data_IF_851919791629
#
_entry.id   IF_851919791629
#
_cell.length_a   1.000
_cell.length_b   1.000
_cell.length_c   1.000
_cell.angle_alpha   90.00
_cell.angle_beta   90.00
_cell.angle_gamma   90.00
#
_symmetry.space_group_name_H-M   'P 1'
#
loop_
_entity.id
_entity.type
_entity.pdbx_description
1 polymer ?
#
# COMPACT_ATOMS: atom_id res chain seq x y z
N UNK A 1 86.23 -26.49 16.40
CA UNK A 1 86.23 -26.95 14.79
C UNK A 1 84.22 -27.25 15.33
N UNK A 2 83.84 -26.27 14.98
CA UNK A 2 82.05 -26.05 15.11
C UNK A 2 81.98 -25.89 13.90
N UNK A 3 80.49 -26.62 13.52
CA UNK A 3 79.81 -26.10 12.69
C UNK A 3 78.29 -25.56 12.81
N UNK A 4 78.19 -24.36 12.75
CA UNK A 4 77.39 -23.78 13.20
C UNK A 4 76.18 -23.91 11.91
N UNK A 5 75.45 -24.50 11.94
CA UNK A 5 74.04 -24.87 11.22
C UNK A 5 73.07 -24.14 11.46
N UNK A 6 72.36 -22.76 10.93
CA UNK A 6 71.57 -21.37 10.59
C UNK A 6 70.43 -22.24 10.71
N UNK A 7 69.34 -22.41 11.62
CA UNK A 7 67.97 -22.82 11.31
C UNK A 7 67.15 -21.30 11.28
N UNK A 8 66.52 -21.54 10.03
CA UNK A 8 65.24 -20.38 9.45
C UNK A 8 64.01 -20.84 10.24
N UNK A 9 63.36 -19.76 10.96
CA UNK A 9 61.97 -20.00 11.30
C UNK A 9 60.90 -20.36 10.47
N UNK A 10 60.15 -21.51 10.65
CA UNK A 10 58.82 -21.97 9.60
C UNK A 10 57.97 -20.93 9.74
N UNK A 11 57.56 -20.20 8.27
CA UNK A 11 56.19 -19.66 8.73
C UNK A 11 55.01 -20.19 9.23
N UNK A 12 54.56 -20.46 10.47
CA UNK A 12 53.01 -21.03 10.74
C UNK A 12 52.09 -19.90 9.95
N UNK A 13 51.36 -20.34 9.03
CA UNK A 13 50.15 -20.01 8.81
C UNK A 13 48.98 -20.35 9.22
N UNK A 14 48.44 -20.13 10.05
CA UNK A 14 47.52 -19.84 10.93
C UNK A 14 46.15 -19.84 10.29
N UNK A 15 45.59 -21.13 9.61
CA UNK A 15 44.42 -21.54 8.98
C UNK A 15 43.23 -21.21 10.22
N UNK A 16 42.74 -19.97 10.26
CA UNK A 16 41.26 -19.82 11.06
C UNK A 16 40.30 -21.09 11.15
N UNK A 17 40.08 -22.35 11.72
CA UNK A 17 38.88 -23.10 11.93
C UNK A 17 38.06 -22.53 12.43
N UNK A 18 36.79 -22.62 11.95
CA UNK A 18 35.18 -22.09 12.08
C UNK A 18 35.38 -22.83 13.44
N UNK A 19 34.82 -21.75 14.66
CA UNK A 19 34.40 -21.71 15.86
C UNK A 19 33.92 -22.59 16.44
N UNK A 20 34.10 -24.19 16.82
CA UNK A 20 33.00 -25.30 17.40
C UNK A 20 32.06 -24.78 17.91
N UNK A 21 30.93 -24.41 17.73
CA UNK A 21 29.83 -24.34 18.60
C UNK A 21 29.49 -25.50 19.41
N UNK A 22 29.52 -25.28 20.68
CA UNK A 22 29.75 -26.11 21.95
C UNK A 22 27.95 -26.77 22.14
N UNK A 23 28.31 -28.29 21.43
CA UNK A 23 26.64 -28.36 21.92
C UNK A 23 26.59 -29.18 23.52
N UNK A 24 25.56 -28.20 23.79
CA UNK A 24 24.86 -28.25 24.96
C UNK A 24 23.75 -29.75 24.40
N UNK A 25 24.01 -30.48 25.46
CA UNK A 25 23.08 -31.84 25.31
C UNK A 25 22.06 -31.58 25.88
N UNK A 26 20.56 -31.42 25.51
CA UNK A 26 19.02 -30.97 25.34
C UNK A 26 18.99 -30.01 25.33
N UNK A 27 19.14 -29.05 24.32
CA UNK A 27 18.74 -27.53 24.33
C UNK A 27 18.00 -27.88 22.99
N UNK A 28 16.85 -27.98 22.79
CA UNK A 28 16.28 -27.34 21.88
C UNK A 28 16.84 -26.33 21.17
N UNK A 29 17.37 -26.45 19.92
CA UNK A 29 18.20 -25.24 19.05
C UNK A 29 16.67 -24.98 18.47
N UNK A 30 15.92 -23.78 19.17
CA UNK A 30 15.18 -22.54 18.77
C UNK A 30 16.05 -22.21 17.80
N UNK A 31 15.66 -22.54 16.55
CA UNK A 31 15.51 -22.84 15.23
C UNK A 31 15.02 -20.76 15.37
N UNK A 32 15.52 -19.69 14.46
CA UNK A 32 15.22 -18.39 14.40
C UNK A 32 14.95 -18.90 13.35
N UNK A 33 13.12 -18.32 12.99
CA UNK A 33 12.39 -18.17 12.00
C UNK A 33 13.21 -17.79 11.00
N UNK A 34 13.47 -16.76 11.19
CA UNK A 34 14.18 -15.82 10.24
C UNK A 34 15.62 -16.19 9.37
N UNK A 35 16.09 -17.37 9.92
CA UNK A 35 17.27 -17.98 9.47
C UNK A 35 17.20 -18.47 7.63
N UNK A 36 15.93 -19.17 7.49
CA UNK A 36 15.48 -20.02 6.11
C UNK A 36 15.76 -19.27 5.43
N UNK A 37 15.16 -17.62 5.55
CA UNK A 37 14.95 -16.37 4.57
C UNK A 37 15.93 -16.45 3.04
N UNK A 38 15.58 -16.50 1.84
CA UNK A 38 16.45 -16.47 0.90
C UNK A 38 17.07 -15.19 0.70
N UNK A 39 16.80 -13.68 0.89
CA UNK A 39 16.80 -12.31 0.84
C UNK A 39 17.08 -11.81 -0.70
N UNK A 40 16.42 -13.35 -1.50
CA UNK A 40 17.01 -12.76 -2.99
C UNK A 40 16.13 -14.30 -3.66
N UNK A 41 17.35 -14.28 -5.28
CA UNK A 41 16.84 -15.23 -6.13
C UNK A 41 15.46 -15.00 -6.58
N UNK A 42 14.64 -15.94 -6.52
CA UNK A 42 13.43 -16.06 -7.23
C UNK A 42 12.43 -15.02 -6.35
N UNK A 43 13.00 -14.52 -5.27
CA UNK A 43 12.05 -13.53 -4.96
C UNK A 43 11.57 -12.14 -5.33
N UNK A 44 13.02 -11.91 -5.99
CA UNK A 44 12.92 -10.81 -6.64
C UNK A 44 11.72 -10.82 -8.14
N UNK A 45 11.68 -12.20 -8.42
CA UNK A 45 10.59 -12.50 -9.38
C UNK A 45 8.89 -12.22 -9.04
N UNK A 46 9.24 -12.59 -7.81
CA UNK A 46 7.68 -12.18 -6.56
C UNK A 46 7.69 -11.26 -6.66
N UNK A 47 8.52 -10.07 -6.15
CA UNK A 47 8.28 -8.60 -6.46
C UNK A 47 8.32 -8.28 -7.66
N UNK A 48 8.66 -8.43 -8.64
CA UNK A 48 8.00 -8.18 -9.70
C UNK A 48 6.54 -8.50 -10.24
N UNK A 49 5.96 -9.82 -10.05
CA UNK A 49 4.67 -10.16 -10.00
C UNK A 49 3.70 -9.55 -9.28
N UNK A 50 3.99 -9.28 -8.04
CA UNK A 50 3.20 -8.38 -7.11
C UNK A 50 3.21 -7.19 -7.24
N UNK A 51 4.47 -6.06 -8.11
CA UNK A 51 4.10 -5.22 -8.65
C UNK A 51 3.35 -4.68 -9.41
N UNK A 52 3.14 -5.84 -10.36
CA UNK A 52 2.15 -5.56 -11.85
C UNK A 52 0.92 -5.98 -11.08
N UNK A 53 0.79 -7.11 -10.16
CA UNK A 53 -0.68 -6.76 -9.67
C UNK A 53 -1.21 -5.64 -9.01
N UNK A 54 -0.08 -5.19 -7.75
CA UNK A 54 -0.59 -3.59 -7.39
C UNK A 54 -0.60 -2.88 -8.73
N UNK A 55 0.01 -2.74 -9.71
CA UNK A 55 -0.60 -1.81 -10.96
C UNK A 55 -1.74 -2.26 -11.62
N UNK A 56 -1.68 -3.21 -11.50
CA UNK A 56 -3.02 -3.68 -12.31
C UNK A 56 -4.47 -3.44 -11.56
N UNK A 57 -4.55 -3.74 -10.08
CA UNK A 57 -5.52 -3.09 -9.30
C UNK A 57 -5.49 -1.81 -8.32
N UNK A 58 -4.78 -1.29 -7.48
CA UNK A 58 -4.54 -0.18 -6.95
C UNK A 58 -4.12 1.01 -7.58
N UNK A 59 -3.39 0.68 -9.26
CA UNK A 59 -3.18 1.98 -9.92
C UNK A 59 -4.00 1.97 -10.56
N UNK A 60 -4.86 1.21 -11.15
CA UNK A 60 -6.07 1.23 -12.17
C UNK A 60 -7.61 1.84 -11.06
N UNK A 61 -6.81 1.91 -9.51
CA UNK A 61 -8.20 2.34 -8.85
C UNK A 61 -7.95 3.95 -8.43
N UNK A 62 -6.66 4.64 -8.21
CA UNK A 62 -5.77 5.60 -8.65
C UNK A 62 -6.43 6.39 -9.62
N UNK A 63 -6.32 5.69 -10.95
CA UNK A 63 -7.00 6.30 -12.08
C UNK A 63 -8.49 6.26 -12.31
N UNK A 64 -9.07 6.19 -11.37
CA UNK A 64 -10.81 6.30 -11.49
C UNK A 64 -11.15 7.81 -11.27
N UNK A 65 -10.15 8.79 -11.27
CA UNK A 65 -10.35 10.37 -10.99
C UNK A 65 -10.39 10.93 -12.86
N UNK A 66 -9.99 9.66 -13.74
CA UNK A 66 -10.29 10.40 -15.23
C UNK A 66 -11.53 10.24 -15.36
N UNK A 67 -12.10 8.48 -14.88
CA UNK A 67 -13.50 8.00 -15.23
C UNK A 67 -14.56 9.31 -14.60
N UNK A 68 -14.43 9.19 -13.07
CA UNK A 68 -15.16 10.54 -12.56
C UNK A 68 -15.24 11.64 -13.16
N UNK A 69 -14.16 12.46 -13.59
CA UNK A 69 -13.98 13.70 -14.41
C UNK A 69 -14.90 13.68 -15.51
N UNK A 70 -15.33 12.17 -16.34
CA UNK A 70 -15.90 11.86 -17.81
C UNK A 70 -16.81 12.25 -17.21
N UNK A 71 -18.04 11.31 -16.36
CA UNK A 71 -19.50 11.39 -16.18
C UNK A 71 -19.71 12.53 -15.53
N UNK A 72 -18.82 13.11 -14.09
CA UNK A 72 -19.08 14.48 -14.25
C UNK A 72 -19.52 15.57 -15.27
N UNK A 73 -18.35 15.79 -16.38
CA UNK A 73 -19.11 16.58 -17.36
C UNK A 73 -19.70 16.03 -18.80
N UNK A 74 -20.28 15.15 -18.33
CA UNK A 74 -20.61 14.37 -19.83
C UNK A 74 -22.09 14.23 -19.25
N UNK A 75 -22.38 14.08 -17.89
CA UNK A 75 -24.26 13.98 -17.02
C UNK A 75 -24.05 12.91 -17.43
N UNK A 76 -23.58 11.55 -17.59
CA UNK A 76 -23.49 10.74 -18.07
C UNK A 76 -25.17 9.94 -17.32
N UNK A 77 -25.94 10.05 -16.60
CA UNK A 77 -26.52 9.41 -15.55
C UNK A 77 -27.34 10.58 -15.33
N UNK A 78 -28.78 11.09 -16.04
CA UNK A 78 -29.54 12.12 -15.94
C UNK A 78 -29.43 12.16 -14.05
N UNK A 79 -29.74 11.09 -13.28
CA UNK A 79 -30.19 11.18 -11.90
C UNK A 79 -29.01 11.09 -11.16
N UNK A 80 -27.74 10.76 -11.60
CA UNK A 80 -26.94 10.81 -10.65
C UNK A 80 -26.20 12.19 -10.25
N UNK A 81 -25.73 12.18 -9.07
CA UNK A 81 -25.17 13.29 -8.59
C UNK A 81 -23.26 13.41 -8.01
N UNK A 82 -22.86 14.10 -8.04
CA UNK A 82 -21.20 13.91 -7.90
C UNK A 82 -20.88 13.32 -7.04
N UNK A 83 -21.79 12.84 -5.47
CA UNK A 83 -21.20 11.79 -4.87
C UNK A 83 -21.79 10.35 -4.92
N UNK A 84 -22.64 10.33 -5.76
CA UNK A 84 -23.06 8.78 -6.35
C UNK A 84 -21.92 8.11 -7.30
N UNK A 85 -21.31 8.95 -7.73
CA UNK A 85 -19.86 8.74 -8.92
C UNK A 85 -18.68 8.74 -7.55
N UNK A 86 -18.26 9.54 -6.85
CA UNK A 86 -17.27 9.62 -6.14
C UNK A 86 -17.45 7.89 -5.17
N UNK A 87 -18.79 7.68 -4.69
CA UNK A 87 -19.15 6.63 -3.83
C UNK A 87 -18.83 5.19 -4.84
N UNK A 88 -18.77 4.87 -6.14
CA UNK A 88 -18.27 4.22 -6.91
C UNK A 88 -16.67 3.92 -6.88
N UNK A 89 -16.16 4.76 -6.38
CA UNK A 89 -14.72 4.57 -6.54
C UNK A 89 -14.32 4.15 -4.96
N UNK A 90 -15.33 5.06 -3.70
CA UNK A 90 -15.24 4.63 -2.72
C UNK A 90 -15.52 2.78 -2.33
N UNK A 91 -16.09 2.53 -2.97
CA UNK A 91 -16.67 1.07 -2.72
C UNK A 91 -15.54 -0.11 -3.42
N UNK A 92 -14.68 0.35 -4.34
CA UNK A 92 -13.58 -0.08 -4.78
C UNK A 92 -12.52 -0.53 -3.51
N UNK A 93 -12.24 0.69 -2.79
CA UNK A 93 -11.91 0.26 -1.63
C UNK A 93 -12.29 -0.55 -0.25
N UNK A 94 -13.90 -0.11 -0.52
CA UNK A 94 -14.51 -0.13 0.77
C UNK A 94 -14.72 -2.17 0.97
N UNK A 95 -14.88 -2.71 -0.89
CA UNK A 95 -15.31 -4.07 -0.96
C UNK A 95 -14.02 -4.71 -1.15
N UNK A 96 -13.54 -4.08 -1.47
CA UNK A 96 -11.48 -4.96 -1.67
C UNK A 96 -11.03 -5.23 -0.21
N UNK A 97 -11.34 -4.43 1.11
CA UNK A 97 -10.77 -4.23 2.31
C UNK A 97 -11.63 -5.43 3.42
N UNK A 98 -12.69 -5.30 2.98
CA UNK A 98 -14.00 -5.94 4.03
C UNK A 98 -13.73 -7.33 4.04
N UNK A 99 -13.15 -8.08 2.27
CA UNK A 99 -13.42 -9.37 1.76
C UNK A 99 -11.78 -9.65 2.83
N UNK A 100 -11.16 -9.27 3.30
CA UNK A 100 -9.91 -9.55 4.09
C UNK A 100 -10.06 -10.32 4.57
N UNK A 101 -11.06 -10.73 6.04
CA UNK A 101 -10.92 -12.16 6.45
C UNK A 101 -11.76 -13.17 5.75
N UNK A 102 -12.80 -13.08 5.18
CA UNK A 102 -12.97 -14.17 3.83
C UNK A 102 -12.21 -14.82 2.71
N UNK A 103 -11.27 -13.98 2.51
CA UNK A 103 -10.02 -14.18 1.69
C UNK A 103 -8.95 -15.28 2.21
N UNK A 104 -8.67 -14.53 3.22
CA UNK A 104 -7.66 -15.22 4.35
C UNK A 104 -7.35 -16.66 4.69
N UNK A 105 -9.18 -16.68 5.17
CA UNK A 105 -9.49 -18.00 5.38
C UNK A 105 -9.91 -18.76 3.87
N UNK A 106 -10.16 -18.37 2.94
CA UNK A 106 -10.14 -19.15 1.72
C UNK A 106 -8.72 -19.37 0.96
N UNK A 107 -7.69 -18.45 1.17
CA UNK A 107 -6.23 -18.42 0.73
C UNK A 107 -5.57 -20.02 1.97
N UNK A 108 -6.48 -20.05 3.02
CA UNK A 108 -5.83 -20.95 3.84
C UNK A 108 -6.45 -22.64 3.40
N UNK A 109 -7.61 -22.11 2.73
CA UNK A 109 -7.99 -23.75 2.23
C UNK A 109 -7.36 -24.26 0.75
N UNK A 110 -7.17 -23.02 0.17
CA UNK A 110 -7.36 -22.96 -1.37
C UNK A 110 -5.54 -23.10 -1.86
N UNK A 111 -4.96 -22.19 -0.63
CA UNK A 111 -3.52 -22.00 -1.17
C UNK A 111 -3.60 -20.53 -2.19
N UNK A 112 -2.56 -19.76 -2.51
CA UNK A 112 -3.02 -18.54 -2.85
C UNK A 112 -3.18 -18.16 -4.43
N UNK A 113 -3.15 -19.24 -5.26
CA UNK A 113 -2.78 -19.03 -6.27
C UNK A 113 -4.43 -19.21 -7.00
N UNK A 114 -5.65 -19.95 -6.41
CA UNK A 114 -7.12 -20.30 -6.80
C UNK A 114 -7.68 -18.77 -6.25
N UNK A 115 -7.57 -17.98 -5.41
CA UNK A 115 -8.60 -16.95 -4.98
C UNK A 115 -7.90 -15.71 -5.86
N UNK A 116 -6.25 -15.76 -6.12
CA UNK A 116 -5.98 -14.77 -7.09
C UNK A 116 -6.26 -15.31 -8.30
N UNK A 117 -6.63 -16.36 -8.93
CA UNK A 117 -6.87 -16.64 -10.31
C UNK A 117 -8.56 -16.06 -10.16
N UNK A 118 -9.42 -16.23 -9.15
CA UNK A 118 -10.78 -16.26 -9.37
C UNK A 118 -10.94 -14.35 -9.03
N UNK A 119 -10.40 -13.65 -8.63
CA UNK A 119 -10.08 -12.49 -8.55
C UNK A 119 -9.85 -12.11 -9.89
N UNK A 120 -9.33 -12.29 -10.42
CA UNK A 120 -8.49 -12.04 -11.99
C UNK A 120 -9.72 -11.92 -12.76
N UNK A 121 -10.33 -12.95 -12.82
CA UNK A 121 -12.24 -13.12 -13.53
C UNK A 121 -12.77 -12.06 -12.98
N UNK A 122 -12.83 -11.86 -11.90
CA UNK A 122 -13.93 -11.32 -11.35
C UNK A 122 -13.70 -9.64 -11.41
N UNK A 123 -12.39 -9.63 -11.55
CA UNK A 123 -12.14 -7.99 -11.79
C UNK A 123 -12.00 -7.64 -12.96
N UNK A 124 -11.77 -8.49 -14.10
CA UNK A 124 -11.84 -8.77 -15.74
C UNK A 124 -13.41 -8.39 -15.92
N UNK A 125 -14.40 -9.34 -15.45
CA UNK A 125 -15.52 -8.94 -15.73
C UNK A 125 -16.51 -8.12 -15.29
N UNK A 126 -15.86 -7.06 -13.90
CA UNK A 126 -16.27 -5.54 -13.67
C UNK A 126 -16.08 -4.37 -14.28
N UNK A 127 -15.11 -4.37 -15.10
CA UNK A 127 -14.42 -3.26 -16.17
C UNK A 127 -15.44 -4.12 -16.78
N UNK A 128 -15.34 -4.90 -17.93
CA UNK A 128 -16.18 -5.46 -19.13
C UNK A 128 -17.51 -5.45 -19.06
N UNK A 129 -18.29 -5.68 -18.11
CA UNK A 129 -19.85 -5.24 -17.73
C UNK A 129 -19.93 -3.77 -17.72
N UNK A 130 -19.07 -3.22 -16.50
CA UNK A 130 -19.33 -1.45 -16.69
C UNK A 130 -19.05 -1.16 -17.95
N UNK A 131 -18.44 -1.58 -19.13
CA UNK A 131 -18.27 -0.90 -20.30
C UNK A 131 -19.88 -1.21 -21.21
N UNK A 132 -20.41 -2.14 -20.85
CA UNK A 132 -21.93 -1.95 -21.34
C UNK A 132 -22.95 -0.92 -20.66
N UNK A 133 -22.55 -0.22 -19.95
CA UNK A 133 -23.79 0.58 -18.73
C UNK A 133 -23.79 1.73 -20.00
N UNK A 134 -25.34 2.05 -20.03
CA UNK A 134 -26.12 2.96 -21.02
C UNK A 134 -26.64 4.15 -20.10
N UNK A 135 -26.58 5.15 -20.50
CA UNK A 135 -27.69 6.40 -19.43
C UNK A 135 -28.97 5.46 -19.58
N UNK A 136 -29.54 4.99 -19.83
CA UNK A 136 -31.02 4.22 -19.67
C UNK A 136 -30.61 3.49 -18.73
N UNK A 137 -30.00 2.73 -18.23
CA UNK A 137 -29.35 1.46 -17.08
C UNK A 137 -29.75 1.67 -15.85
N UNK A 138 -29.60 2.91 -15.64
CA UNK A 138 -29.53 3.51 -14.04
C UNK A 138 -27.98 3.48 -13.41
N UNK A 139 -28.20 4.41 -12.31
CA UNK A 139 -26.29 4.09 -11.50
C UNK A 139 -26.18 2.98 -10.94
N UNK A 140 -27.39 2.06 -10.42
CA UNK A 140 -26.82 1.35 -10.06
C UNK A 140 -26.04 -0.05 -10.56
N UNK A 141 -25.92 -0.32 -12.02
CA UNK A 141 -25.06 -1.07 -12.39
C UNK A 141 -23.48 -0.49 -12.65
N UNK A 142 -22.99 0.42 -12.21
CA UNK A 142 -21.84 0.88 -12.08
C UNK A 142 -22.04 0.73 -10.87
N UNK A 143 -22.47 0.80 -9.59
CA UNK A 143 -22.32 0.82 -8.37
C UNK A 143 -21.54 -1.00 -8.37
N UNK A 144 -22.68 -1.65 -9.19
CA UNK A 144 -22.73 -2.99 -9.00
C UNK A 144 -21.30 -3.93 -9.60
N UNK A 145 -20.96 -2.88 -10.96
CA UNK A 145 -20.21 -3.83 -11.82
C UNK A 145 -18.69 -2.86 -11.98
N UNK A 146 -18.46 -1.25 -11.96
CA UNK A 146 -17.36 -0.55 -11.80
C UNK A 146 -16.49 -0.07 -10.40
N UNK A 147 -17.36 -0.30 -9.12
CA UNK A 147 -17.39 -0.42 -7.62
C UNK A 147 -17.59 -1.87 -7.54
N UNK A 148 -18.62 -2.37 -7.05
CA UNK A 148 -18.67 -3.64 -5.90
C UNK A 148 -17.41 -4.74 -6.90
N UNK A 149 -18.06 -5.23 -8.03
CA UNK A 149 -17.35 -6.31 -8.34
C UNK A 149 -16.10 -6.29 -8.55
N UNK A 150 -15.43 -4.58 -9.22
CA UNK A 150 -14.25 -4.55 -9.50
C UNK A 150 -13.45 -4.72 -7.61
N UNK A 151 -13.94 -4.04 -7.08
CA UNK A 151 -13.54 -3.87 -5.70
C UNK A 151 -13.27 -5.54 -5.23
N UNK A 152 -14.55 -6.21 -5.27
CA UNK A 152 -13.92 -7.47 -4.80
C UNK A 152 -12.76 -8.38 -5.88
N UNK A 153 -12.75 -8.33 -6.63
CA UNK A 153 -11.81 -8.49 -7.60
C UNK A 153 -10.38 -8.27 -7.59
N UNK A 154 -10.17 -6.98 -7.12
CA UNK A 154 -8.83 -6.09 -6.30
C UNK A 154 -8.51 -7.09 -5.29
N UNK A 155 -9.94 -7.27 -4.24
CA UNK A 155 -9.47 -7.94 -3.36
C UNK A 155 -9.03 -9.16 -3.31
N UNK A 156 -9.49 -10.18 -3.99
CA UNK A 156 -9.37 -11.55 -3.79
C UNK A 156 -7.76 -11.35 -4.76
N UNK A 157 -7.46 -10.68 -5.91
CA UNK A 157 -6.17 -10.45 -6.47
C UNK A 157 -4.76 -10.00 -5.44
N UNK A 158 -5.63 -9.06 -4.88
CA UNK A 158 -3.98 -8.29 -4.39
C UNK A 158 -3.61 -8.79 -2.53
N UNK A 159 -5.14 -9.27 -1.74
CA UNK A 159 -4.55 -9.71 -0.60
C UNK A 159 -3.55 -10.73 -0.24
N UNK A 160 -4.12 -11.97 -0.88
CA UNK A 160 -3.51 -12.83 -0.73
C UNK A 160 -1.94 -13.31 -1.19
N UNK A 161 -1.03 -11.83 -2.01
CA UNK A 161 -0.29 -11.86 -2.55
C UNK A 161 0.25 -10.40 -1.36
N UNK A 162 0.19 -9.89 -0.22
CA UNK A 162 0.65 -8.73 0.31
C UNK A 162 1.58 -9.64 1.19
N UNK A 163 1.30 -10.81 1.96
CA UNK A 163 2.91 -11.28 2.74
C UNK A 163 3.85 -11.71 2.00
N UNK A 164 3.44 -12.46 0.48
CA UNK A 164 4.35 -12.95 -0.34
C UNK A 164 6.13 -12.31 -0.21
N UNK A 165 6.14 -11.28 -0.44
CA UNK A 165 7.87 -10.26 -0.36
C UNK A 165 8.21 -10.64 0.87
N UNK A 166 7.22 -10.17 1.95
CA UNK A 166 7.61 -10.37 3.66
C UNK A 166 8.35 -11.62 4.11
N UNK A 167 8.03 -12.91 3.20
CA UNK A 167 8.19 -13.96 3.05
C UNK A 167 9.74 -14.48 2.64
N UNK A 168 9.71 -13.58 1.34
CA UNK A 168 10.77 -13.77 0.28
C UNK A 168 12.25 -13.00 1.13
N UNK A 169 12.08 -11.63 1.80
CA UNK A 169 13.03 -11.10 1.98
C UNK A 169 13.16 -10.84 3.79
N UNK A 170 14.14 -10.60 4.34
CA UNK A 170 14.60 -10.38 5.40
C UNK A 170 15.42 -9.18 6.06
N UNK A 171 16.75 -9.10 5.26
CA UNK A 171 17.06 -7.67 5.59
C UNK A 171 17.09 -6.73 4.83
N UNK A 172 15.96 -7.09 3.37
CA UNK A 172 15.74 -5.84 2.31
C UNK A 172 14.13 -6.24 2.48
N UNK A 173 13.28 -6.06 3.29
CA UNK A 173 11.86 -6.45 3.57
C UNK A 173 11.12 -5.57 3.12
N UNK A 174 11.35 -4.43 4.07
CA UNK A 174 10.79 -2.71 3.50
C UNK A 174 11.13 -2.27 2.00
N UNK A 175 12.61 -2.50 1.84
CA UNK A 175 12.69 -1.91 0.50
C UNK A 175 11.83 -2.70 -0.56
N UNK A 176 11.64 -4.03 -0.84
CA UNK A 176 10.99 -4.85 -1.55
C UNK A 176 9.38 -4.78 -1.68
N UNK A 177 9.28 -4.64 -0.09
CA UNK A 177 7.44 -4.08 -0.28
C UNK A 177 7.55 -2.79 -0.57
N UNK A 178 8.30 -2.01 -0.14
CA UNK A 178 8.18 -0.29 -1.01
C UNK A 178 8.33 -0.39 -2.69
N UNK A 179 9.22 -1.63 -3.54
CA UNK A 179 8.85 -1.73 -4.69
C UNK A 179 7.81 -1.70 -5.25
N UNK A 180 7.27 -2.84 -4.71
CA UNK A 180 5.88 -3.53 -5.18
C UNK A 180 4.64 -2.45 -4.85
N UNK A 181 5.18 -1.54 -3.74
CA UNK A 181 3.62 -0.32 -3.47
C UNK A 181 3.84 0.69 -4.84
N UNK A 182 5.01 0.60 -5.28
CA UNK A 182 5.49 1.94 -5.97
C UNK A 182 4.37 1.41 -7.89
N UNK A 183 4.21 0.06 -7.62
CA UNK A 183 3.46 -0.36 -8.71
C UNK A 183 2.03 0.31 -8.99
N UNK A 184 1.34 0.92 -7.79
CA UNK A 184 0.20 1.58 -7.77
C UNK A 184 0.42 3.10 -8.15
N UNK A 185 1.42 3.63 -8.02
CA UNK A 185 2.11 4.77 -8.77
C UNK A 185 2.07 5.17 -9.98
N UNK A 186 2.89 4.10 -10.61
CA UNK A 186 3.40 3.76 -12.26
C UNK A 186 1.79 3.46 -12.53
N UNK A 187 1.39 2.52 -12.13
CA UNK A 187 -0.19 1.91 -13.07
C UNK A 187 -1.02 3.53 -12.71
N UNK A 188 -0.98 4.29 -11.49
CA UNK A 188 -2.11 4.92 -12.00
C UNK A 188 -1.43 6.05 -12.66
N UNK A 189 -0.56 6.17 -12.77
CA UNK A 189 -0.36 7.24 -13.96
C UNK A 189 -0.19 6.38 -15.42
N UNK A 190 0.07 5.57 -15.46
CA UNK A 190 -0.08 4.65 -16.74
C UNK A 190 -1.28 4.79 -17.37
N UNK A 191 -2.23 4.02 -16.29
CA UNK A 191 -3.50 4.09 -16.67
C UNK A 191 -4.21 5.24 -16.99
N UNK A 192 -4.00 6.39 -16.10
CA UNK A 192 -5.08 7.35 -16.37
C UNK A 192 -4.80 8.25 -17.62
N UNK A 193 -2.94 7.98 -18.13
CA UNK A 193 -2.92 9.12 -19.50
C UNK A 193 -3.34 7.61 -20.36
N UNK A 194 -3.38 6.36 -20.01
CA UNK A 194 -4.09 5.70 -21.50
C UNK A 194 -5.53 5.49 -21.54
N UNK A 195 -6.36 5.77 -20.08
CA UNK A 195 -7.64 5.83 -20.16
C UNK A 195 -8.17 7.35 -20.96
N UNK A 196 -7.56 8.69 -20.23
CA UNK A 196 -7.49 9.61 -21.26
C UNK A 196 -7.09 9.50 -22.52
N UNK A 197 -6.30 9.35 -23.51
CA UNK A 197 -5.86 8.97 -24.48
C UNK A 197 -7.18 7.98 -24.74
N UNK A 198 -8.07 7.50 -24.42
CA UNK A 198 -8.81 6.43 -25.60
C UNK A 198 -10.04 6.88 -25.36
N UNK A 199 -10.31 7.71 -24.01
CA UNK A 199 -11.99 7.91 -24.22
C UNK A 199 -11.58 9.14 -25.15
N UNK A 200 -10.49 10.20 -25.07
CA UNK A 200 -10.48 10.96 -26.58
C UNK A 200 -10.31 10.94 -27.85
N UNK A 201 -10.11 9.30 -27.81
CA UNK A 201 -9.90 9.07 -29.49
C UNK A 201 -11.37 9.17 -30.49
N UNK A 202 -10.98 9.16 -31.77
CA UNK A 202 -12.51 8.92 -32.55
C UNK A 202 -12.64 7.94 -32.28
N UNK A 203 -13.96 7.68 -32.02
CA UNK A 203 -14.62 5.81 -32.02
C UNK A 203 -14.42 5.21 -30.35
N UNK A 204 -13.28 6.45 -29.70
CA UNK A 204 -13.04 5.33 -28.51
C UNK A 204 -14.24 5.77 -27.58
N UNK A 205 -13.91 6.16 -26.35
CA UNK A 205 -14.94 7.15 -25.14
C UNK A 205 -14.72 6.11 -23.93
N UNK A 206 -16.06 6.18 -22.68
CA UNK A 206 -15.68 5.15 -22.15
C UNK A 206 -15.13 3.80 -22.31
N UNK A 207 -16.40 2.69 -22.87
CA UNK A 207 -16.92 2.12 -22.78
C UNK A 207 -15.36 1.24 -23.33
N UNK A 208 -14.80 1.70 -24.06
CA UNK A 208 -13.74 1.06 -24.67
C UNK A 208 -12.22 1.66 -23.96
N UNK A 209 -12.20 2.62 -23.01
CA UNK A 209 -11.30 2.15 -22.11
C UNK A 209 -11.31 1.59 -20.56
N UNK A 210 -13.18 1.15 -20.83
CA UNK A 210 -13.16 0.23 -19.85
C UNK A 210 -13.14 -1.18 -20.43
N UNK A 211 -12.62 -1.16 -21.43
CA UNK A 211 -12.50 -2.72 -22.00
C UNK A 211 -10.62 -2.69 -22.10
N UNK A 212 -10.17 -1.68 -22.63
CA UNK A 212 -9.12 -1.82 -22.31
C UNK A 212 -7.85 -1.91 -20.77
N UNK A 213 -8.83 -1.50 -19.67
CA UNK A 213 -8.24 -1.63 -18.44
C UNK A 213 -9.11 -3.28 -18.56
N UNK A 214 -10.02 -4.06 -18.28
CA UNK A 214 -10.31 -5.34 -18.47
C UNK A 214 -9.16 -5.84 -19.10
N UNK A 215 -9.04 -6.00 -20.52
CA UNK A 215 -7.69 -6.82 -21.50
C UNK A 215 -6.78 -6.71 -20.56
N UNK A 216 -5.99 -5.33 -20.43
CA UNK A 216 -4.45 -5.60 -20.01
C UNK A 216 -4.47 -5.60 -18.52
N UNK A 217 -5.43 -5.66 -17.62
CA UNK A 217 -5.20 -5.74 -16.88
C UNK A 217 -5.24 -7.45 -16.19
N UNK A 218 -6.61 -7.74 -16.87
CA UNK A 218 -6.37 -9.30 -17.05
C UNK A 218 -5.33 -10.12 -17.80
N UNK A 219 -4.64 -9.62 -18.60
CA UNK A 219 -3.42 -10.29 -18.78
C UNK A 219 -2.54 -10.10 -18.28
N UNK A 220 -2.15 -9.09 -17.51
CA UNK A 220 -1.00 -8.90 -16.60
C UNK A 220 -0.82 -9.63 -15.59
N UNK A 221 -2.19 -9.59 -14.70
CA UNK A 221 -2.80 -10.52 -13.51
C UNK A 221 -2.43 -12.16 -13.68
N UNK A 222 -3.11 -12.43 -14.98
CA UNK A 222 -2.91 -13.50 -15.23
C UNK A 222 -1.47 -14.46 -14.88
N UNK A 223 -0.89 -13.91 -16.13
CA UNK A 223 1.00 -13.67 -15.80
C UNK A 223 1.17 -14.16 -14.28
N UNK A 224 1.60 -12.79 -14.28
CA UNK A 224 1.66 -12.23 -12.34
C UNK A 224 1.82 -13.40 -11.52
N UNK A 225 0.02 -13.75 -11.12
CA UNK A 225 -0.39 -14.59 -10.61
C UNK A 225 0.02 -16.49 -11.22
N UNK A 226 0.36 -16.82 -12.26
CA UNK A 226 1.17 -17.75 -12.95
C UNK A 226 2.50 -17.71 -12.30
N UNK A 227 3.02 -16.55 -11.94
CA UNK A 227 4.53 -16.92 -11.61
C UNK A 227 4.62 -16.58 -10.74
N UNK A 228 3.97 -16.07 -9.52
CA UNK A 228 3.89 -15.81 -8.17
C UNK A 228 4.02 -17.20 -7.10
N UNK A 229 5.00 -16.90 -6.11
CA UNK A 229 5.01 -18.10 -5.51
C UNK A 229 4.98 -17.84 -4.55
N UNK A 230 4.36 -18.21 -3.27
CA UNK A 230 4.10 -18.07 -2.03
C UNK A 230 4.57 -18.60 -1.10
N UNK A 231 5.51 -18.64 0.16
CA UNK A 231 6.25 -19.74 1.17
C UNK A 231 5.29 -19.64 2.50
N UNK A 232 4.42 -19.96 2.50
CA UNK A 232 3.39 -20.41 4.01
C UNK A 232 3.48 -21.08 4.35
N UNK A 233 3.95 -22.93 3.34
CA UNK A 233 4.37 -23.80 3.78
C UNK A 233 5.86 -23.97 4.46
N UNK A 234 6.65 -23.19 4.23
CA UNK A 234 8.46 -23.52 4.23
C UNK A 234 8.34 -21.51 5.97
N UNK A 235 7.17 -20.89 5.86
CA UNK A 235 7.40 -20.27 7.53
C UNK A 235 6.48 -21.00 8.01
N UNK A 236 5.32 -22.02 8.14
CA UNK A 236 5.00 -22.60 9.06
C UNK A 236 3.75 -21.97 9.69
N UNK A 237 2.81 -20.78 8.56
CA UNK A 237 2.18 -19.95 8.72
C UNK A 237 1.07 -19.84 9.38
N UNK A 238 0.74 -19.01 10.39
CA UNK A 238 -0.50 -19.22 10.50
C UNK A 238 -1.70 -18.20 10.35
N UNK A 239 -2.34 -19.22 9.74
CA UNK A 239 -3.72 -18.40 8.64
C UNK A 239 -4.62 -18.42 9.51
N UNK A 240 -4.86 -17.51 10.42
CA UNK A 240 -6.62 -17.19 10.78
C UNK A 240 -7.34 -15.74 10.52
N UNK A 241 -8.34 -16.26 9.96
CA UNK A 241 -8.89 -15.03 9.01
C UNK A 241 -9.50 -13.67 10.51
N UNK A 242 -9.45 -14.31 11.73
CA UNK A 242 -9.60 -13.51 12.69
C UNK A 242 -9.11 -13.42 13.70
N UNK A 243 -7.97 -13.56 14.25
CA UNK A 243 -7.46 -13.61 15.84
C UNK A 243 -7.28 -12.88 16.75
N UNK A 244 -8.82 -13.05 17.45
CA UNK A 244 -8.89 -11.83 18.61
C UNK A 244 -7.52 -11.95 19.96
N UNK A 245 -6.99 -13.33 19.70
CA UNK A 245 -5.83 -13.06 20.99
C UNK A 245 -4.38 -12.23 20.41
N UNK A 246 -4.65 -11.82 19.14
CA UNK A 246 -3.45 -10.53 18.52
C UNK A 246 -3.68 -9.28 19.33
N UNK A 247 -5.17 -8.91 19.29
CA UNK A 247 -6.15 -8.04 19.52
C UNK A 247 -5.72 -7.66 21.39
N UNK A 248 -5.27 -8.58 21.82
CA UNK A 248 -5.39 -8.38 23.42
C UNK A 248 -3.43 -7.94 23.71
N UNK A 249 -2.73 -8.03 22.81
CA UNK A 249 -1.40 -7.51 22.62
C UNK A 249 -1.06 -5.71 22.46
N UNK A 250 -0.41 -5.28 23.57
CA UNK A 250 -0.57 -4.16 23.31
C UNK A 250 0.07 -3.19 21.88
N UNK A 251 1.18 -3.35 21.39
CA UNK A 251 1.50 -3.61 20.02
C UNK A 251 0.93 -3.78 18.86
N UNK A 252 0.39 -4.41 19.09
CA UNK A 252 -0.82 -5.00 17.76
C UNK A 252 -2.00 -4.04 17.75
N UNK A 253 -2.34 -3.60 18.79
CA UNK A 253 -3.43 -2.35 18.98
C UNK A 253 -2.91 -1.12 18.68
N UNK A 254 -2.11 -0.87 18.78
CA UNK A 254 -1.40 0.24 18.69
C UNK A 254 -0.80 0.68 17.07
N UNK A 255 -0.90 -0.57 16.30
CA UNK A 255 0.02 -0.78 14.97
C UNK A 255 -1.60 -0.32 14.17
N UNK A 256 -2.80 -1.24 14.80
CA UNK A 256 -3.79 -1.44 13.96
C UNK A 256 -4.74 0.38 14.13
N UNK A 257 -3.97 0.82 15.49
CA UNK A 257 -4.57 2.16 15.66
C UNK A 257 -4.23 3.03 15.19
N UNK A 258 -2.69 3.02 14.39
CA UNK A 258 -2.09 4.12 13.65
C UNK A 258 -2.93 3.81 12.38
N UNK A 259 -2.70 2.40 12.02
CA UNK A 259 -3.26 2.46 10.39
C UNK A 259 -4.28 2.74 10.35
N UNK A 260 -5.44 2.40 10.99
CA UNK A 260 -7.10 3.59 11.10
C UNK A 260 -7.13 4.65 11.12
N UNK A 261 -6.31 5.85 11.72
CA UNK A 261 -5.94 7.04 11.91
C UNK A 261 -5.63 7.28 11.17
N UNK A 262 -4.37 6.98 10.51
CA UNK A 262 -3.31 7.23 9.44
C UNK A 262 -4.19 7.63 7.86
N UNK A 263 -5.43 6.74 7.78
CA UNK A 263 -6.07 5.83 6.85
C UNK A 263 -7.35 7.51 6.86
N UNK A 264 -7.54 7.83 7.50
CA UNK A 264 -8.71 9.08 7.65
C UNK A 264 -8.60 9.87 7.20
N UNK A 265 -6.48 10.47 7.42
CA UNK A 265 -5.77 12.00 6.83
C UNK A 265 -5.50 11.18 5.29
N UNK A 266 -5.54 10.22 4.79
CA UNK A 266 -4.38 9.67 3.69
C UNK A 266 -5.98 9.94 2.55
N UNK A 267 -6.99 9.45 2.59
CA UNK A 267 -7.90 9.33 2.06
C UNK A 267 -8.61 10.87 1.99
N UNK A 268 -8.90 11.29 2.63
CA UNK A 268 -9.07 13.09 2.55
C UNK A 268 -7.99 13.62 1.62
N UNK A 269 -6.82 13.54 1.92
CA UNK A 269 -5.91 14.01 1.07
C UNK A 269 -6.26 14.01 -0.27
N UNK A 270 -5.76 12.38 -0.21
CA UNK A 270 -5.88 11.60 -1.96
C UNK A 270 -7.06 12.62 -3.03
N UNK A 271 -8.56 12.26 -2.23
CA UNK A 271 -9.57 13.08 -3.00
C UNK A 271 -10.15 14.26 -3.15
N UNK A 272 -9.45 14.84 -1.81
CA UNK A 272 -9.70 16.57 -1.59
C UNK A 272 -8.69 17.25 -2.17
N UNK A 273 -7.51 16.84 -2.42
CA UNK A 273 -6.10 17.81 -2.87
C UNK A 273 -6.78 18.11 -4.65
N UNK A 274 -6.69 17.35 -5.64
CA UNK A 274 -7.59 17.84 -7.11
C UNK A 274 -8.31 18.67 -6.92
N UNK A 275 -9.87 18.24 -5.81
CA UNK A 275 -10.73 19.87 -5.42
C UNK A 275 -10.28 20.59 -5.21
N UNK A 276 -9.36 20.59 -4.48
CA UNK A 276 -9.00 22.07 -4.16
C UNK A 276 -8.07 22.68 -4.45
N UNK A 277 -7.64 22.12 -5.84
CA UNK A 277 -6.99 22.80 -6.57
C UNK A 277 -7.69 23.82 -7.49
N UNK A 278 -8.86 22.69 -8.04
CA UNK A 278 -9.90 23.57 -8.70
C UNK A 278 -11.30 24.85 -8.17
N UNK A 279 -11.50 24.25 -7.19
CA UNK A 279 -12.74 24.96 -6.59
C UNK A 279 -11.71 26.09 -5.61
N UNK A 280 -10.68 26.30 -5.03
CA UNK A 280 -10.06 26.99 -3.72
C UNK A 280 -8.95 27.84 -4.98
N UNK A 281 -8.22 27.30 -6.08
CA UNK A 281 -7.21 28.07 -6.69
C UNK A 281 -7.63 28.22 -7.98
N UNK A 282 -8.66 27.82 -8.45
CA UNK A 282 -9.58 28.41 -9.92
C UNK A 282 -8.67 27.51 -11.13
N UNK A 283 -7.94 26.33 -10.26
CA UNK A 283 -7.28 25.52 -11.82
C UNK A 283 -7.95 25.12 -12.70
N UNK A 284 -7.77 24.94 -14.13
CA UNK A 284 -7.68 24.62 -14.86
C UNK A 284 -8.40 23.02 -15.05
N UNK A 285 -9.30 22.10 -15.47
CA UNK A 285 -9.25 20.51 -15.12
C UNK A 285 -7.59 19.80 -15.58
N UNK A 286 -7.19 20.45 -16.36
CA UNK A 286 -5.93 19.78 -16.58
C UNK A 286 -4.91 20.05 -15.74
N UNK A 287 -4.77 20.69 -15.49
CA UNK A 287 -3.52 21.29 -14.23
C UNK A 287 -4.77 20.54 -12.40
N UNK A 288 -5.47 20.36 -12.67
CA UNK A 288 -6.16 19.33 -11.39
C UNK A 288 -5.92 18.19 -11.64
N UNK A 289 -6.08 17.54 -12.82
CA UNK A 289 -5.63 16.31 -12.90
C UNK A 289 -3.79 16.09 -12.94
N UNK A 290 -3.31 17.05 -13.15
CA UNK A 290 -1.47 16.94 -12.72
C UNK A 290 -1.04 16.80 -11.80
N UNK A 291 -1.89 17.32 -10.73
CA UNK A 291 -1.93 17.75 -9.35
C UNK A 291 -1.84 16.25 -8.94
N UNK A 292 -2.86 15.35 -9.49
CA UNK A 292 -3.09 13.64 -9.13
C UNK A 292 -1.69 13.26 -9.32
N UNK A 293 -1.33 13.31 -10.89
CA UNK A 293 -0.42 13.13 -11.27
C UNK A 293 0.77 12.53 -10.66
N UNK A 294 1.35 13.96 -10.18
CA UNK A 294 2.49 14.51 -9.30
C UNK A 294 2.44 14.06 -8.14
N UNK A 295 1.62 13.87 -7.39
CA UNK A 295 1.18 13.04 -6.45
C UNK A 295 1.68 11.29 -6.65
N UNK A 296 1.19 10.71 -7.80
CA UNK A 296 1.38 9.29 -7.84
C UNK A 296 3.05 9.48 -8.47
N UNK A 297 3.37 10.42 -8.84
CA UNK A 297 4.93 10.42 -9.55
C UNK A 297 5.66 10.55 -8.21
N UNK A 298 5.10 11.31 -7.06
CA UNK A 298 6.03 11.04 -5.61
C UNK A 298 5.86 9.74 -4.71
N UNK A 299 4.34 9.16 -5.17
CA UNK A 299 4.14 7.92 -4.66
C UNK A 299 5.20 6.72 -5.35
N UNK A 300 5.43 7.12 -6.57
CA UNK A 300 6.76 6.26 -7.33
C UNK A 300 7.18 5.69 -6.66
N UNK A 301 8.34 6.91 -6.56
CA UNK A 301 9.22 7.06 -6.24
C UNK A 301 9.86 6.88 -4.99
N UNK A 302 8.76 7.79 -4.12
CA UNK A 302 8.98 8.23 -2.37
C UNK A 302 9.11 6.76 -2.13
N UNK A 303 7.87 5.43 -2.42
CA UNK A 303 8.06 4.11 -1.78
C UNK A 303 9.20 3.35 -1.66
N UNK A 304 9.75 3.40 -2.45
CA UNK A 304 11.22 2.24 -2.74
C UNK A 304 11.99 2.90 -1.88
N UNK A 305 12.25 4.71 -2.07
CA UNK A 305 13.19 5.11 -1.06
C UNK A 305 13.07 5.01 0.48
N UNK A 306 11.93 5.00 1.01
CA UNK A 306 11.52 5.15 2.07
C UNK A 306 11.41 3.30 2.83
N UNK A 307 11.21 2.55 1.96
CA UNK A 307 11.09 1.36 1.82
C UNK A 307 13.00 1.24 2.25
N UNK A 308 14.25 1.72 1.32
CA UNK A 308 15.86 1.48 1.41
C UNK A 308 15.83 2.15 2.90
N UNK A 309 15.05 3.06 3.36
CA UNK A 309 15.42 4.14 4.00
C UNK A 309 15.09 2.84 5.59
N UNK A 310 13.65 2.25 5.57
CA UNK A 310 12.94 2.11 6.69
C UNK A 310 13.81 0.68 7.04
N UNK A 311 14.33 -0.31 5.96
CA UNK A 311 15.79 -1.36 6.08
C UNK A 311 16.87 -0.92 7.11
N UNK A 312 17.76 0.46 6.71
CA UNK A 312 18.35 0.83 7.57
C UNK A 312 18.31 2.10 8.39
N UNK A 313 16.92 2.57 8.69
CA UNK A 313 17.14 3.54 10.27
C UNK A 313 15.65 3.04 10.95
N UNK A 314 15.19 1.78 10.40
CA UNK A 314 14.41 1.06 11.77
C UNK A 314 12.78 1.24 10.73
N UNK A 315 12.27 0.59 11.16
CA UNK A 315 10.63 0.16 10.26
C UNK A 315 10.13 1.24 11.17
N UNK A 316 10.02 1.02 12.46
CA UNK A 316 9.09 2.02 13.01
C UNK A 316 9.23 3.39 12.99
N UNK A 317 10.55 3.52 13.41
CA UNK A 317 11.30 5.26 13.28
C UNK A 317 10.60 5.71 11.67
N UNK A 318 11.45 5.01 10.87
CA UNK A 318 10.72 5.65 9.76
C UNK A 318 8.70 6.10 9.42
N UNK A 319 8.24 4.95 9.83
CA UNK A 319 6.82 5.34 9.21
C UNK A 319 6.15 6.06 9.99
N UNK A 320 6.78 6.28 11.73
CA UNK A 320 6.82 7.51 12.65
C UNK A 320 6.83 8.67 11.86
N UNK A 321 8.41 8.58 11.64
CA UNK A 321 8.96 10.07 11.10
C UNK A 321 8.33 10.86 9.76
N UNK A 322 7.98 9.39 8.86
CA UNK A 322 7.21 10.02 8.18
C UNK A 322 5.56 10.36 7.78
N UNK A 323 4.52 9.57 8.78
CA UNK A 323 3.50 10.19 9.49
C UNK A 323 3.74 11.76 9.99
N UNK A 324 4.42 12.11 10.98
CA UNK A 324 4.61 13.29 11.48
C UNK A 324 4.78 14.38 10.13
N UNK A 325 5.90 13.56 8.98
CA UNK A 325 6.34 14.93 7.81
C UNK A 325 4.83 14.98 7.32
N UNK A 326 3.90 13.99 7.28
CA UNK A 326 2.60 13.96 6.40
C UNK A 326 2.02 15.35 7.28
N UNK A 327 1.75 15.53 8.34
CA UNK A 327 1.20 16.54 9.61
C UNK A 327 1.59 17.41 9.58
N UNK A 328 2.79 18.05 9.25
CA UNK A 328 3.61 19.41 9.03
C UNK A 328 3.30 19.71 7.98
N UNK A 329 3.39 19.03 6.67
CA UNK A 329 3.50 19.36 5.02
C UNK A 329 1.71 19.71 5.32
N UNK A 330 0.96 19.44 5.84
CA UNK A 330 -0.62 19.37 6.16
C UNK A 330 -0.88 20.97 6.38
N UNK A 331 -0.31 20.90 7.41
CA UNK A 331 -0.39 22.29 8.06
C UNK A 331 0.70 23.43 7.62
N UNK A 332 1.85 23.51 7.43
CA UNK A 332 2.31 24.31 6.70
C UNK A 332 2.60 24.33 5.06
N UNK A 333 2.28 23.87 4.53
CA UNK A 333 2.08 24.00 2.73
C UNK A 333 0.79 23.67 2.11
N UNK A 334 0.36 22.53 2.57
CA UNK A 334 -1.35 22.82 1.94
C UNK A 334 -2.23 23.47 2.62
N UNK A 335 -2.29 23.72 3.92
CA UNK A 335 -3.27 25.02 4.11
C UNK A 335 -2.86 26.47 3.61
N UNK A 336 -1.49 26.73 3.41
CA UNK A 336 -0.92 27.98 3.02
C UNK A 336 -0.86 27.93 1.55
N UNK A 337 -1.11 26.95 0.46
CA UNK A 337 -1.26 26.57 -1.02
C UNK A 337 -2.03 27.68 -1.17
N UNK A 338 -1.41 28.84 -2.09
CA UNK A 338 -2.27 29.52 -2.81
C UNK A 338 -2.26 30.05 -4.47
N UNK A 339 -0.78 29.10 -4.85
CA UNK A 339 -0.66 28.74 -5.87
C UNK A 339 -0.63 27.01 -6.48
N UNK A 340 -0.76 27.35 -8.21
CA UNK A 340 -0.67 25.62 -8.26
C UNK A 340 1.12 25.38 -8.48
N UNK A 341 1.90 26.10 -8.49
CA UNK A 341 3.37 25.78 -7.98
C UNK A 341 3.89 25.29 -6.67
N UNK A 342 2.95 25.90 -5.48
CA UNK A 342 3.15 25.55 -4.34
C UNK A 342 2.12 23.95 -4.04
N UNK A 343 1.35 23.34 -5.11
CA UNK A 343 0.06 22.50 -4.81
C UNK A 343 1.00 21.62 -5.57
N UNK A 344 1.43 21.58 -7.08
CA UNK A 344 2.54 20.61 -7.44
C UNK A 344 3.73 20.35 -6.73
N UNK A 345 4.53 20.98 -5.60
CA UNK A 345 5.55 21.13 -4.78
C UNK A 345 5.02 19.91 -3.83
N UNK A 346 3.88 20.33 -3.38
CA UNK A 346 3.18 19.70 -1.95
C UNK A 346 2.79 17.90 -2.98
N UNK A 347 2.15 18.03 -3.54
CA UNK A 347 1.64 16.91 -4.16
C UNK A 347 3.01 15.67 -4.58
N UNK A 348 3.73 16.21 -5.06
CA UNK A 348 5.56 15.65 -5.43
C UNK A 348 5.39 14.96 -3.82
N UNK A 349 6.37 16.14 -2.73
CA UNK A 349 7.08 15.50 -1.46
C UNK A 349 5.95 15.09 -0.90
N UNK A 350 4.57 15.15 -0.56
CA UNK A 350 3.27 14.36 0.23
C UNK A 350 2.83 13.03 -0.81
N UNK A 351 3.16 12.85 -1.36
CA UNK A 351 3.16 11.94 -2.56
C UNK A 351 3.95 10.82 -2.31
N UNK A 352 5.54 11.06 -2.17
CA UNK A 352 6.28 10.22 -1.73
C UNK A 352 6.07 9.55 0.00
N UNK A 353 5.82 10.26 1.33
CA UNK A 353 5.46 9.97 2.29
C UNK A 353 4.27 9.33 2.86
N UNK A 354 3.22 9.89 1.61
CA UNK A 354 1.48 10.19 1.98
C UNK A 354 1.40 8.75 2.16
N UNK A 355 1.72 7.66 1.65
CA UNK A 355 1.43 6.05 1.44
C UNK A 355 2.20 5.40 2.35
N UNK A 356 2.97 5.40 3.87
CA UNK A 356 4.44 4.73 3.99
C UNK A 356 3.04 3.53 4.80
N UNK A 357 1.84 3.81 4.98
CA UNK A 357 1.30 2.49 5.47
C UNK A 357 1.20 1.18 4.30
N UNK A 358 0.69 1.55 3.39
CA UNK A 358 0.68 0.77 2.28
C UNK A 358 2.66 0.04 1.76
N UNK A 359 3.27 0.78 2.39
CA UNK A 359 4.74 0.14 2.15
C UNK A 359 5.40 -0.71 3.62
N UNK A 360 4.46 0.12 4.23
CA UNK A 360 5.43 -0.74 5.71
C UNK A 360 4.45 -1.34 6.89
N UNK A 361 3.36 -1.94 6.15
CA UNK A 361 2.21 -2.45 6.86
C UNK A 361 2.82 -3.70 7.23
N UNK A 362 2.97 -4.34 5.95
CA UNK A 362 3.35 -5.96 6.13
C UNK A 362 4.87 -5.88 6.70
N UNK A 363 5.74 -5.13 6.83
CA UNK A 363 7.25 -5.25 7.64
C UNK A 363 6.66 -5.13 8.82
N UNK A 364 5.59 -3.95 9.37
CA UNK A 364 5.72 -3.76 10.84
C UNK A 364 4.52 -5.03 11.43
N UNK A 365 3.86 -5.97 10.41
CA UNK A 365 3.24 -6.60 11.25
C UNK A 365 4.27 -7.59 11.43
N UNK A 366 5.31 -8.13 10.59
CA UNK A 366 6.69 -9.00 11.16
C UNK A 366 6.55 -8.90 12.27
N UNK A 367 7.42 -7.58 12.31
CA UNK A 367 8.31 -7.25 13.97
C UNK A 367 7.13 -6.63 14.44
N UNK A 368 5.76 -6.90 14.81
CA UNK A 368 5.16 -6.52 15.91
C UNK A 368 4.60 -8.13 16.31
N UNK A 369 3.98 -9.30 14.99
CA UNK A 369 3.49 -10.64 15.17
C UNK A 369 4.92 -11.45 15.25
N UNK A 370 5.82 -11.48 14.28
CA UNK A 370 5.87 -12.25 13.60
C UNK A 370 5.95 -13.10 12.65
N UNK A 371 6.73 -13.67 11.39
CA UNK A 371 6.06 -13.96 10.41
C UNK A 371 5.44 -14.79 10.18
N UNK A 372 4.85 -15.82 11.01
CA UNK A 372 4.48 -16.62 11.61
C UNK A 372 2.94 -16.27 11.50
N UNK A 373 2.82 -15.58 12.23
CA UNK A 373 1.02 -14.66 12.17
C UNK A 373 0.97 -13.38 11.08
N UNK A 374 1.79 -13.30 10.64
CA UNK A 374 1.64 -12.37 9.41
C UNK A 374 0.27 -11.96 8.33
N UNK A 375 -0.03 -13.71 8.10
CA UNK A 375 -1.22 -13.35 7.13
C UNK A 375 -2.56 -12.69 8.38
N UNK A 376 -2.42 -13.61 9.56
CA UNK A 376 -3.71 -13.04 10.12
C UNK A 376 -3.39 -11.22 10.65
N UNK A 377 -2.02 -11.38 11.00
CA UNK A 377 -2.05 -9.56 11.28
C UNK A 377 -2.59 -8.66 10.36
N UNK A 378 -2.04 -9.17 8.92
CA UNK A 378 -2.61 -8.39 7.79
C UNK A 378 -3.91 -8.35 7.28
N UNK A 379 -4.88 -9.49 7.73
CA UNK A 379 -5.97 -9.52 7.48
C UNK A 379 -6.99 -8.81 8.59
N UNK A 380 -6.35 -8.76 10.06
CA UNK A 380 -6.66 -7.53 10.88
C UNK A 380 -6.64 -6.12 10.91
N UNK A 381 -5.51 -6.10 10.20
CA UNK A 381 -4.80 -4.96 9.59
C UNK A 381 -6.00 -3.98 8.31
N UNK A 382 -6.21 -4.88 7.58
CA UNK A 382 -6.88 -4.50 6.24
C UNK A 382 -8.65 -4.27 6.64
N UNK A 383 -9.15 -5.44 7.69
CA UNK A 383 -10.33 -5.12 8.24
C UNK A 383 -10.59 -3.85 8.80
N UNK A 384 -9.49 -3.39 9.63
CA UNK A 384 -9.58 -2.00 10.35
C UNK A 384 -9.64 -0.80 9.56
N UNK A 385 -8.89 -1.22 8.34
CA UNK A 385 -8.94 0.37 7.12
C UNK A 385 -10.27 0.54 6.48
N UNK A 386 -11.20 -0.85 6.52
CA UNK A 386 -12.08 -0.57 5.89
C UNK A 386 -12.97 0.81 5.86
N UNK A 387 -13.01 1.29 7.24
CA UNK A 387 -13.84 1.97 7.46
C UNK A 387 -13.20 3.32 7.20
N UNK A 388 -12.05 3.71 7.84
CA UNK A 388 -11.61 4.92 6.99
C UNK A 388 -11.44 4.79 5.58
N UNK A 389 -11.00 4.39 4.66
CA UNK A 389 -11.27 3.98 3.56
C UNK A 389 -12.67 4.49 2.72
N UNK A 390 -13.62 3.84 3.53
CA UNK A 390 -14.79 3.87 2.88
C UNK A 390 -15.44 5.39 2.99
N UNK A 391 -15.32 5.82 4.41
CA UNK A 391 -16.25 7.17 4.97
C UNK A 391 -15.19 8.23 4.98
N UNK A 392 -13.69 8.27 4.81
CA UNK A 392 -12.79 9.87 5.29
C UNK A 392 -13.32 10.67 4.44
N UNK A 393 -13.72 10.48 3.14
CA UNK A 393 -13.71 11.32 2.26
C UNK A 393 -15.58 11.61 2.20
N UNK A 394 -16.34 11.03 3.05
CA UNK A 394 -17.63 11.35 3.11
C UNK A 394 -17.82 12.55 3.95
N UNK A 395 -16.43 11.93 5.34
CA UNK A 395 -16.42 13.10 5.93
C UNK A 395 -15.71 14.55 5.59
N UNK A 396 -14.85 14.46 5.29
CA UNK A 396 -14.14 15.33 4.70
C UNK A 396 -15.54 16.72 3.68
N UNK A 397 -15.95 15.83 2.90
CA UNK A 397 -17.11 16.95 2.03
C UNK A 397 -18.42 17.44 2.65
N UNK A 398 -18.40 16.41 3.86
CA UNK A 398 -19.73 17.21 5.14
C UNK A 398 -19.48 18.43 5.96
N UNK A 399 -18.16 18.15 5.79
CA UNK A 399 -17.48 19.53 6.78
C UNK A 399 -16.59 19.95 6.09
N UNK A 400 -17.05 20.35 4.82
CA UNK A 400 -16.22 21.30 3.19
C UNK A 400 -17.27 22.43 4.30
N UNK A 401 -16.95 23.45 4.03
CA UNK A 401 -18.14 24.60 3.77
C UNK A 401 -17.78 25.43 2.59
N UNK A 402 -18.77 25.25 1.17
CA UNK A 402 -18.79 25.77 -0.13
C UNK A 402 -19.31 27.23 0.38
N UNK A 403 -18.75 28.34 -0.28
CA UNK A 403 -18.76 29.38 -0.12
C UNK A 403 -18.13 30.27 1.19
N UNK A 404 -17.41 29.91 1.80
CA UNK A 404 -16.54 30.24 2.43
C UNK A 404 -15.40 31.02 1.97
N UNK A 405 -14.27 31.97 2.77
CA UNK A 405 -13.20 32.48 1.76
C UNK A 405 -12.30 31.38 1.60
N UNK A 406 -12.19 30.37 2.64
CA UNK A 406 -11.29 28.94 2.64
C UNK A 406 -11.93 27.57 2.21
N UNK A 407 -12.75 27.26 2.05
CA UNK A 407 -13.71 26.26 1.75
C UNK A 407 -13.40 24.77 2.18
N UNK A 408 -12.10 24.36 1.96
CA UNK A 408 -11.16 23.28 2.53
C UNK A 408 -10.51 23.79 3.88
N UNK A 409 -10.66 24.57 4.65
CA UNK A 409 -10.12 25.07 5.80
C UNK A 409 -10.37 23.44 6.81
N UNK A 410 -11.49 23.09 7.05
CA UNK A 410 -11.62 21.82 7.88
C UNK A 410 -11.06 20.82 7.22
N UNK A 411 -11.58 19.77 6.01
CA UNK A 411 -10.87 18.83 5.86
C UNK A 411 -9.39 18.70 5.81
N UNK A 412 -8.26 19.89 5.76
CA UNK A 412 -7.10 20.06 5.65
C UNK A 412 -6.83 19.95 7.49
N UNK A 413 -7.61 20.56 8.17
CA UNK A 413 -7.14 20.46 9.13
C UNK A 413 -7.42 19.11 10.05
N UNK A 414 -8.63 18.38 9.61
CA UNK A 414 -9.21 17.13 9.92
C UNK A 414 -8.05 15.76 9.95
N UNK A 415 -7.43 16.16 8.28
CA UNK A 415 -6.16 15.35 7.60
C UNK A 415 -4.82 14.73 8.69
N UNK A 416 -4.54 16.94 8.69
CA UNK A 416 -3.45 17.21 9.38
C UNK A 416 -3.47 16.55 11.19
N UNK A 417 -4.56 16.58 11.54
CA UNK A 417 -4.72 16.36 12.95
C UNK A 417 -4.89 14.88 12.80
N UNK A 418 -5.28 14.23 11.57
CA UNK A 418 -5.34 12.85 11.22
C UNK A 418 -3.55 12.03 11.28
N UNK A 419 -3.05 12.68 10.55
CA UNK A 419 -1.77 12.10 10.82
C UNK A 419 -0.84 12.56 12.47
N UNK A 420 -1.29 14.03 12.76
CA UNK A 420 -0.66 14.08 13.76
C UNK A 420 -1.08 12.87 15.23
N UNK A 421 -2.14 12.11 15.57
CA UNK A 421 -2.72 11.79 16.03
C UNK A 421 -1.92 10.01 15.79
N UNK A 422 -1.98 9.93 14.46
CA UNK A 422 -1.52 8.75 14.08
C UNK A 422 0.00 8.43 14.37
N UNK A 423 0.95 10.09 14.24
CA UNK A 423 2.25 10.04 14.49
C UNK A 423 2.60 9.42 15.94
N UNK A 424 1.21 9.86 17.04
CA UNK A 424 2.01 9.80 18.39
C UNK A 424 1.54 8.77 18.56
N UNK A 425 0.56 7.75 18.15
CA UNK A 425 0.51 6.52 18.50
C UNK A 425 1.91 5.74 17.49
N UNK A 426 2.11 6.21 16.47
CA UNK A 426 3.21 5.41 15.97
C UNK A 426 4.77 5.61 17.41
N UNK A 427 4.65 6.84 17.71
CA UNK A 427 5.35 7.10 18.97
C UNK A 427 5.40 6.35 20.14
N UNK A 428 4.31 5.96 20.23
CA UNK A 428 3.55 5.00 21.59
C UNK A 428 4.45 3.28 21.63
N UNK A 429 4.12 3.21 20.28
CA UNK A 429 4.82 1.86 19.92
C UNK A 429 6.33 2.04 19.80
N UNK A 430 6.90 2.81 19.48
CA UNK A 430 8.32 2.88 19.47
C UNK A 430 9.02 2.55 20.89
N UNK A 431 7.84 3.78 21.54
CA UNK A 431 8.72 3.45 23.27
C UNK A 431 8.55 1.85 24.16
N UNK A 432 7.23 1.29 23.52
CA UNK A 432 6.78 0.19 24.31
C UNK A 432 7.98 -1.17 23.15
N UNK A 433 8.39 -0.50 22.38
CA UNK A 433 9.11 -1.76 21.64
C UNK A 433 11.14 -1.53 21.98
N UNK A 434 10.98 -0.36 22.40
CA UNK A 434 12.50 0.09 23.44
C UNK A 434 12.46 -0.24 24.82
N UNK A 435 11.42 -0.46 24.91
CA UNK A 435 11.28 -0.75 26.84
C UNK A 435 11.36 -2.47 26.66
N UNK A 436 11.48 -3.02 26.08
CA UNK A 436 11.56 -4.90 26.21
C UNK A 436 12.91 -5.41 25.33
N UNK A 437 13.47 -4.50 24.64
CA UNK A 437 15.02 -4.86 24.42
C UNK A 437 15.78 -4.07 24.41
N UNK A 438 16.28 -3.64 25.90
CA UNK A 438 17.18 -3.05 26.26
C UNK A 438 18.73 -3.02 25.69
N UNK A 439 18.90 -4.45 25.24
CA UNK A 439 20.27 -4.78 24.66
C UNK A 439 20.27 -4.94 23.39
N UNK A 440 19.57 -4.27 22.42
CA UNK A 440 19.67 -4.30 20.93
C UNK A 440 19.72 -2.35 20.19
N UNK A 441 20.40 -1.71 21.03
CA UNK A 441 20.65 -0.29 21.25
C UNK A 441 21.56 -0.67 20.96
N UNK A 442 22.92 -1.74 20.94
CA UNK A 442 24.21 -1.01 20.92
C UNK A 442 24.98 -1.44 19.63
N UNK A 443 24.40 -2.11 18.66
CA UNK A 443 24.88 -2.74 17.22
C UNK A 443 24.25 -1.87 15.84
N UNK A 444 23.63 -0.98 16.23
CA UNK A 444 23.37 0.01 14.74
C UNK A 444 24.32 1.23 15.01
N UNK A 445 25.46 1.55 15.27
CA UNK A 445 26.52 2.38 14.53
C UNK A 445 27.90 1.93 14.46
N UNK A 446 27.78 1.26 13.55
CA UNK A 446 28.88 1.61 12.62
C UNK A 446 28.73 1.20 10.82
#
# INVERSE_FOLDING_TARGET
MGNDTESQPDNISISAAPAATEAVPGGVVVQDPDSDIPDGGYGWVCVACVFFLNACTWGIAAAYGVFLSHYLTHSTHPTATALDYAFIGGLQFGCSLSLATPITLLTRRLGIHIPMAFGVVVQTAGYLLASFTTPSSGIWQLYLTQGALVGCGIGLTYLPSAPITSQWFSARRSLANGIVSAGSGIGGIAFSFASARVIASPGGGVAWALRMLAIVSGGVNVVAVALVRGRNAEVRATIRGFDVALLRREKVMLLLGWAFVSMLGYMTLLYSLSAYGRDALGLSAGQAAGVTAFLNLGTAVGRPALGWASDRWGRVEVAGGATAACSVLIFAVWMTAASYGVLVFFAVVSGTILGVLWMTISPLCVEVAGLKDLNSMLSLAWATTVLPCTFSEVIALKIRRPGAERPYLYPQIYSGLSYAVAAAIMFRLWQVQRKKDPTNCRCNVV
#
